data_IF_329683291476
#
_entry.id   IF_329683291476
#
_cell.length_a   1.000
_cell.length_b   1.000
_cell.length_c   1.000
_cell.angle_alpha   90.00
_cell.angle_beta   90.00
_cell.angle_gamma   90.00
#
_symmetry.space_group_name_H-M   'P 1'
#
loop_
_entity.id
_entity.type
_entity.pdbx_description
1 polymer ?
#
# COMPACT_ATOMS: atom_id res chain seq x y z
N UNK A 1 -2.09 12.14 44.50
CA UNK A 1 -2.55 11.37 44.66
C UNK A 1 -3.63 10.92 45.07
N UNK A 2 -4.23 12.16 46.48
CA UNK A 2 -5.53 11.09 47.03
C UNK A 2 -6.69 12.01 47.76
N UNK A 3 -6.42 12.58 46.24
CA UNK A 3 -8.39 13.62 46.51
C UNK A 3 -9.11 12.73 45.84
N UNK A 4 -8.80 11.69 45.56
CA UNK A 4 -9.86 11.09 44.36
C UNK A 4 -10.50 9.58 44.89
N UNK A 5 -9.04 9.26 46.02
CA UNK A 5 -9.45 8.25 47.05
C UNK A 5 -10.23 8.33 47.90
N UNK A 6 -9.95 9.57 48.64
CA UNK A 6 -10.81 10.23 49.33
C UNK A 6 -12.50 10.61 49.32
N UNK A 7 -12.73 10.91 48.15
CA UNK A 7 -14.10 11.09 47.43
C UNK A 7 -14.82 10.01 47.40
N UNK A 8 -14.05 8.50 46.68
CA UNK A 8 -14.51 7.31 46.83
C UNK A 8 -14.87 6.22 47.66
N UNK A 9 -14.15 6.52 48.91
CA UNK A 9 -14.11 6.21 50.23
C UNK A 9 -15.26 6.69 50.73
N UNK A 10 -15.43 7.89 50.78
CA UNK A 10 -16.97 8.95 51.09
C UNK A 10 -17.97 8.50 50.68
N UNK A 11 -18.27 8.14 49.31
CA UNK A 11 -19.36 7.96 48.37
C UNK A 11 -19.66 6.61 49.01
N UNK A 12 -18.80 5.65 49.02
CA UNK A 12 -18.63 3.57 49.25
C UNK A 12 -19.34 4.15 50.75
N UNK A 13 -19.12 4.50 52.00
CA UNK A 13 -19.84 4.89 53.36
C UNK A 13 -20.75 5.25 53.09
N UNK A 14 -21.25 6.38 52.29
CA UNK A 14 -22.78 6.88 52.10
C UNK A 14 -23.61 6.27 51.51
N UNK A 15 -23.02 5.51 50.25
CA UNK A 15 -23.72 4.04 49.84
C UNK A 15 -24.28 2.95 50.83
N UNK A 16 -23.20 2.62 51.82
CA UNK A 16 -23.71 1.48 52.76
C UNK A 16 -24.82 1.58 53.55
N UNK A 17 -24.30 3.42 54.21
CA UNK A 17 -24.91 3.82 55.28
C UNK A 17 -26.58 3.82 54.62
N UNK A 18 -27.02 4.19 53.25
CA UNK A 18 -28.57 4.25 52.53
C UNK A 18 -28.45 3.02 52.68
N UNK A 19 -28.08 2.10 51.86
CA UNK A 19 -28.28 0.75 52.20
C UNK A 19 -28.56 -0.08 53.46
N UNK A 20 -28.29 0.28 54.57
CA UNK A 20 -28.51 -0.64 55.97
C UNK A 20 -29.91 0.38 56.32
N UNK A 21 -30.22 1.84 56.05
CA UNK A 21 -31.11 2.22 56.26
C UNK A 21 -32.70 2.09 55.73
N UNK A 22 -32.22 1.26 54.04
CA UNK A 22 -33.21 1.37 53.53
C UNK A 22 -33.81 -0.55 53.84
N UNK A 23 -32.73 -1.38 53.84
CA UNK A 23 -33.13 -2.60 54.59
C UNK A 23 -33.48 -2.23 55.66
N UNK A 24 -33.12 -2.05 56.63
CA UNK A 24 -33.82 -1.38 57.52
C UNK A 24 -35.63 -0.97 57.64
N UNK A 25 -35.81 -0.67 56.94
CA UNK A 25 -37.11 0.35 56.41
C UNK A 25 -37.98 -0.61 55.66
N UNK A 26 -37.45 -1.73 54.81
CA UNK A 26 -37.78 -2.97 54.78
C UNK A 26 -38.27 -3.45 55.20
N UNK A 27 -37.74 -4.53 56.30
CA UNK A 27 -37.32 -5.72 56.86
C UNK A 27 -38.48 -5.32 57.88
N UNK A 28 -38.91 -4.43 58.54
CA UNK A 28 -40.34 -3.48 59.29
C UNK A 28 -41.88 -3.63 58.67
N UNK A 29 -41.45 -4.39 57.37
CA UNK A 29 -42.66 -4.84 56.87
C UNK A 29 -43.05 -4.97 56.05
N UNK A 30 -42.82 -6.49 56.07
CA UNK A 30 -43.28 -7.86 55.53
C UNK A 30 -44.24 -8.13 56.20
N UNK A 31 -45.34 -8.17 55.59
CA UNK A 31 -46.91 -8.27 55.77
C UNK A 31 -48.14 -7.40 54.69
N UNK A 32 -48.17 -8.06 53.81
CA UNK A 32 -49.23 -7.43 52.81
C UNK A 32 -48.68 -6.02 52.18
N UNK A 33 -47.94 -6.38 50.89
CA UNK A 33 -47.89 -6.25 49.93
C UNK A 33 -48.02 -7.03 48.82
N UNK A 34 -49.26 -6.93 47.97
CA UNK A 34 -50.10 -7.03 46.79
C UNK A 34 -50.45 -5.75 46.15
N UNK A 35 -49.72 -5.39 44.63
CA UNK A 35 -50.25 -4.09 44.23
C UNK A 35 -50.21 -2.42 44.75
N UNK A 36 -48.97 -1.92 44.64
CA UNK A 36 -48.51 -0.66 44.96
C UNK A 36 -48.63 0.29 43.97
N UNK A 37 -48.71 -0.54 42.87
CA UNK A 37 -48.17 0.63 41.56
C UNK A 37 -49.73 0.38 40.28
N UNK A 38 -50.11 1.55 39.75
CA UNK A 38 -50.92 1.54 38.67
C UNK A 38 -50.52 1.96 37.50
N UNK A 39 -50.41 1.54 36.70
CA UNK A 39 -50.14 2.37 35.08
C UNK A 39 -51.49 2.87 34.65
N UNK A 40 -51.33 4.22 34.18
CA UNK A 40 -52.42 5.17 33.71
C UNK A 40 -51.53 6.09 32.97
N UNK A 41 -52.70 5.95 31.67
CA UNK A 41 -52.36 6.96 30.54
C UNK A 41 -52.45 8.43 31.01
N UNK A 42 -51.54 9.23 30.75
CA UNK A 42 -51.95 10.56 31.08
C UNK A 42 -52.23 11.73 30.40
N UNK A 43 -53.04 11.79 29.94
CA UNK A 43 -53.87 12.68 28.74
C UNK A 43 -53.20 14.02 28.67
N UNK A 44 -52.31 14.50 29.75
CA UNK A 44 -51.76 15.89 29.60
C UNK A 44 -50.00 15.81 29.42
N UNK A 45 -49.49 14.85 29.83
CA UNK A 45 -48.48 13.90 28.85
C UNK A 45 -47.91 12.88 28.11
N UNK A 46 -49.42 12.94 27.79
CA UNK A 46 -49.54 11.82 26.33
C UNK A 46 -48.26 10.40 26.85
N UNK A 47 -48.04 10.40 27.91
CA UNK A 47 -47.27 9.50 28.36
C UNK A 47 -48.50 8.38 29.06
N UNK A 48 -47.78 7.17 29.35
CA UNK A 48 -48.18 5.90 30.71
C UNK A 48 -47.48 6.48 31.96
N UNK A 49 -48.15 7.05 32.79
CA UNK A 49 -47.52 7.43 34.34
C UNK A 49 -47.64 5.93 35.31
N UNK A 50 -46.89 5.73 35.81
CA UNK A 50 -46.79 4.77 37.28
C UNK A 50 -47.07 6.21 38.45
N UNK A 51 -48.31 5.61 39.04
CA UNK A 51 -49.23 6.28 39.93
C UNK A 51 -49.31 4.71 41.37
N UNK A 52 -48.84 5.54 42.27
CA UNK A 52 -49.24 4.81 43.65
C UNK A 52 -50.92 5.01 44.43
N UNK A 53 -51.38 3.44 44.21
CA UNK A 53 -52.25 3.56 45.32
C UNK A 53 -52.56 4.29 46.48
N UNK A 54 -52.05 4.50 46.73
CA UNK A 54 -51.98 5.54 48.12
C UNK A 54 -52.50 6.58 48.00
N UNK A 55 -52.69 7.55 46.75
CA UNK A 55 -52.62 8.87 46.26
C UNK A 55 -54.34 8.99 46.59
N UNK A 56 -55.24 7.99 46.58
CA UNK A 56 -56.75 8.37 47.02
C UNK A 56 -56.53 8.53 48.58
N UNK A 57 -57.11 9.39 49.08
CA UNK A 57 -57.75 10.11 50.33
C UNK A 57 -56.82 9.85 51.54
N UNK A 58 -55.75 11.62 51.80
CA UNK A 58 -55.59 12.09 52.95
C UNK A 58 -55.82 13.31 52.61
N UNK A 59 -57.09 13.92 52.81
CA UNK A 59 -57.10 15.40 53.13
C UNK A 59 -56.36 15.83 54.21
N UNK A 60 -55.00 16.88 53.60
CA UNK A 60 -55.08 17.88 54.61
C UNK A 60 -53.81 18.00 55.76
N UNK A 61 -53.01 16.46 56.21
CA UNK A 61 -51.76 17.07 56.94
C UNK A 61 -50.27 15.97 56.66
N UNK A 62 -50.74 14.79 55.28
CA UNK A 62 -49.32 14.26 55.58
C UNK A 62 -48.94 14.82 53.77
N UNK A 63 -49.49 15.87 53.16
CA UNK A 63 -48.50 16.82 52.00
C UNK A 63 -47.01 17.38 52.52
N UNK A 64 -47.34 17.58 53.39
CA UNK A 64 -46.39 18.49 54.40
C UNK A 64 -45.41 17.50 54.34
N UNK A 65 -45.18 16.35 54.88
CA UNK A 65 -43.78 15.23 55.53
C UNK A 65 -43.07 14.98 53.77
N UNK A 66 -44.01 14.56 52.97
CA UNK A 66 -43.19 14.20 51.70
C UNK A 66 -42.69 15.21 50.92
N UNK A 67 -43.30 16.07 50.63
CA UNK A 67 -42.82 17.84 50.50
C UNK A 67 -41.57 18.06 51.02
N UNK A 68 -41.50 18.07 51.94
CA UNK A 68 -40.51 18.71 53.03
C UNK A 68 -39.29 17.59 53.31
N UNK A 69 -39.28 16.30 52.82
CA UNK A 69 -38.29 15.29 52.61
C UNK A 69 -38.00 15.63 51.30
N UNK A 70 -38.92 15.76 50.26
CA UNK A 70 -38.00 15.78 48.64
C UNK A 70 -37.66 17.25 48.53
N UNK A 71 -38.35 18.10 49.16
CA UNK A 71 -37.46 19.37 49.48
C UNK A 71 -36.02 20.03 50.15
N UNK A 72 -35.68 18.38 51.18
CA UNK A 72 -34.95 18.28 52.46
C UNK A 72 -33.83 17.51 51.03
N UNK A 73 -34.07 16.27 50.15
CA UNK A 73 -33.53 15.86 49.49
C UNK A 73 -33.31 16.74 48.11
N UNK A 74 -34.04 17.66 47.96
CA UNK A 74 -33.45 18.52 46.52
C UNK A 74 -32.79 20.26 47.68
N UNK A 75 -32.80 20.13 48.69
CA UNK A 75 -31.79 21.30 49.60
C UNK A 75 -30.72 20.73 49.97
N UNK A 76 -30.65 19.35 50.50
CA UNK A 76 -29.47 19.24 50.98
C UNK A 76 -29.06 18.22 50.45
N UNK A 77 -27.57 18.65 49.54
CA UNK A 77 -27.12 18.29 48.38
C UNK A 77 -27.75 18.63 46.72
N UNK A 78 -28.11 19.76 46.57
CA UNK A 78 -27.15 19.46 45.29
C UNK A 78 -25.82 19.40 44.89
N UNK A 79 -25.61 18.04 44.67
CA UNK A 79 -24.13 18.10 44.48
C UNK A 79 -23.49 18.95 43.56
N UNK A 80 -23.43 20.22 43.45
CA UNK A 80 -22.18 20.62 42.57
C UNK A 80 -21.84 19.93 42.12
N UNK A 81 -22.21 19.24 40.84
CA UNK A 81 -21.88 18.87 39.60
C UNK A 81 -21.35 20.67 38.97
N UNK A 82 -20.05 20.32 40.36
CA UNK A 82 -18.89 21.42 39.24
C UNK A 82 -18.79 21.31 37.87
N UNK A 83 -19.61 21.05 36.94
CA UNK A 83 -19.58 20.49 35.94
C UNK A 83 -20.35 20.70 34.59
N UNK A 84 -21.07 22.51 35.04
CA UNK A 84 -21.71 22.93 34.45
C UNK A 84 -22.16 24.24 34.72
N UNK A 85 -20.62 25.19 34.76
CA UNK A 85 -20.28 26.19 35.13
C UNK A 85 -20.44 26.88 33.54
N UNK A 86 -20.75 25.87 32.53
CA UNK A 86 -20.87 26.33 31.01
C UNK A 86 -22.18 27.25 31.06
N UNK A 87 -22.29 28.80 30.64
CA UNK A 87 -23.06 29.36 30.37
C UNK A 87 -23.18 29.11 28.67
N UNK A 88 -24.88 28.13 29.14
CA UNK A 88 -25.58 27.86 27.81
C UNK A 88 -25.66 29.92 27.33
N UNK A 89 -24.92 30.02 26.43
CA UNK A 89 -24.84 31.32 25.47
C UNK A 89 -25.87 31.16 24.68
N UNK A 90 -27.43 31.29 24.56
CA UNK A 90 -27.80 31.44 23.54
C UNK A 90 -27.68 32.96 23.57
N UNK A 91 -26.88 33.22 22.04
CA UNK A 91 -26.90 34.92 22.31
C UNK A 91 -27.69 35.00 21.20
N UNK A 92 -28.99 34.90 22.08
CA UNK A 92 -30.28 35.41 21.21
C UNK A 92 -29.92 36.09 19.67
N UNK A 93 -28.98 35.90 19.13
CA UNK A 93 -28.68 36.87 17.72
C UNK A 93 -28.34 35.99 16.84
N UNK A 94 -28.15 34.28 17.28
CA UNK A 94 -27.15 33.19 16.53
C UNK A 94 -28.25 32.00 16.60
N UNK A 95 -28.60 31.83 16.00
CA UNK A 95 -30.28 31.27 15.59
C UNK A 95 -29.26 29.61 15.96
N UNK A 96 -29.78 28.94 17.15
CA UNK A 96 -29.16 27.43 16.80
C UNK A 96 -27.49 27.24 17.57
N UNK A 97 -27.26 28.33 17.82
CA UNK A 97 -25.79 27.91 18.21
C UNK A 97 -25.17 27.63 19.67
N UNK A 98 -24.72 26.45 19.92
CA UNK A 98 -24.41 25.86 21.07
C UNK A 98 -23.09 26.27 21.87
N UNK A 99 -22.52 27.06 23.06
CA UNK A 99 -21.43 26.87 23.59
C UNK A 99 -21.17 26.25 24.81
N UNK A 100 -20.51 24.82 24.81
CA UNK A 100 -20.39 24.92 26.67
C UNK A 100 -18.92 24.48 26.97
N UNK A 101 -18.48 25.42 27.52
CA UNK A 101 -17.29 25.66 28.51
C UNK A 101 -16.57 26.65 29.82
N UNK A 102 -15.91 26.38 30.23
CA UNK A 102 -15.25 27.41 31.30
C UNK A 102 -15.58 29.12 31.00
N UNK A 103 -16.28 29.56 31.62
CA UNK A 103 -16.38 30.86 31.20
C UNK A 103 -14.81 32.15 31.26
N UNK A 104 -14.46 33.17 31.07
CA UNK A 104 -13.52 33.62 30.60
C UNK A 104 -12.81 34.03 29.26
N UNK A 105 -11.57 33.80 29.25
CA UNK A 105 -10.89 34.33 28.23
C UNK A 105 -10.46 33.32 27.04
N UNK A 106 -10.91 31.98 27.94
CA UNK A 106 -10.47 30.74 26.84
C UNK A 106 -12.27 30.32 26.88
N UNK A 107 -13.40 31.06 26.98
CA UNK A 107 -14.78 30.82 26.56
C UNK A 107 -14.49 30.19 24.99
N UNK A 108 -15.45 28.96 25.10
CA UNK A 108 -15.59 28.52 23.67
C UNK A 108 -16.39 29.34 23.23
N UNK A 109 -16.43 29.62 21.53
CA UNK A 109 -16.74 30.52 20.16
C UNK A 109 -17.97 29.69 19.48
N UNK A 110 -19.30 29.65 19.57
CA UNK A 110 -19.88 29.64 18.30
C UNK A 110 -20.65 30.55 17.83
N UNK A 111 -19.99 31.39 16.52
CA UNK A 111 -20.28 32.86 16.28
C UNK A 111 -21.13 32.73 14.79
N UNK A 112 -21.52 31.56 14.77
CA UNK A 112 -22.51 31.47 13.47
C UNK A 112 -23.65 30.04 13.47
N UNK A 113 -24.96 30.21 12.86
CA UNK A 113 -25.73 29.59 12.98
C UNK A 113 -25.77 28.10 13.55
N UNK A 114 -26.55 27.55 13.86
CA UNK A 114 -26.09 25.87 14.19
C UNK A 114 -24.77 25.24 14.52
N UNK A 115 -23.88 25.94 14.83
CA UNK A 115 -22.47 26.16 15.25
C UNK A 115 -22.28 25.34 16.44
N UNK A 116 -21.61 24.62 16.83
CA UNK A 116 -21.45 23.85 18.26
C UNK A 116 -19.97 24.28 18.52
N UNK A 117 -19.79 24.77 19.90
CA UNK A 117 -18.54 24.50 20.37
C UNK A 117 -18.54 24.52 21.69
N UNK A 118 -17.71 23.23 22.28
CA UNK A 118 -17.54 22.27 23.70
C UNK A 118 -16.47 22.12 23.79
N UNK A 119 -15.77 22.54 24.64
CA UNK A 119 -14.27 22.97 25.72
C UNK A 119 -13.66 23.99 25.69
N UNK A 120 -12.84 24.04 26.28
CA UNK A 120 -11.58 25.21 26.50
C UNK A 120 -11.28 25.66 25.12
N UNK A 121 -11.20 26.92 24.98
CA UNK A 121 -10.95 27.58 23.84
C UNK A 121 -11.48 26.94 22.43
N UNK A 122 -12.53 26.13 22.64
CA UNK A 122 -12.88 25.54 21.41
C UNK A 122 -13.69 26.82 20.75
N UNK A 123 -13.47 27.00 19.06
CA UNK A 123 -14.09 27.84 17.98
C UNK A 123 -14.74 27.12 16.63
N UNK A 124 -16.08 27.37 16.84
CA UNK A 124 -17.10 26.95 16.16
C UNK A 124 -17.53 28.04 14.85
N UNK A 125 -16.09 28.77 14.48
CA UNK A 125 -16.44 29.74 13.39
C UNK A 125 -17.13 29.89 11.91
N UNK A 126 -17.72 28.83 12.04
CA UNK A 126 -18.43 28.74 10.66
C UNK A 126 -20.15 27.99 10.57
N UNK A 127 -21.43 28.40 9.97
CA UNK A 127 -22.31 27.64 10.02
C UNK A 127 -22.27 26.21 9.93
N UNK A 128 -23.04 25.71 10.70
CA UNK A 128 -22.98 24.24 10.95
C UNK A 128 -21.91 23.69 11.38
N UNK A 129 -20.91 24.61 11.87
CA UNK A 129 -19.70 23.72 12.39
C UNK A 129 -19.41 23.15 13.92
N UNK A 130 -19.16 22.24 14.40
CA UNK A 130 -18.99 21.48 14.97
C UNK A 130 -17.50 21.21 15.92
N UNK A 131 -16.97 22.33 16.99
CA UNK A 131 -16.07 22.27 17.26
C UNK A 131 -15.83 21.43 18.97
N UNK A 132 -15.47 20.21 18.98
CA UNK A 132 -15.09 18.94 20.59
C UNK A 132 -14.01 19.62 20.90
N UNK A 133 -13.90 19.65 22.10
CA UNK A 133 -12.30 19.51 22.89
C UNK A 133 -11.75 20.86 22.93
N UNK A 134 -10.50 20.92 23.73
CA UNK A 134 -9.77 21.73 23.79
C UNK A 134 -9.09 22.16 22.84
N UNK A 135 -8.60 23.71 22.25
CA UNK A 135 -8.24 24.89 21.71
C UNK A 135 -8.43 23.97 20.31
N UNK A 136 -9.82 23.53 19.54
CA UNK A 136 -10.48 23.31 18.47
C UNK A 136 -11.15 23.97 17.68
N UNK A 137 -11.42 23.86 16.18
CA UNK A 137 -11.50 25.08 15.71
C UNK A 137 -12.16 24.31 14.25
N UNK A 138 -13.34 25.13 14.09
CA UNK A 138 -13.82 24.46 12.83
C UNK A 138 -14.56 25.27 11.87
N UNK A 139 -14.63 25.20 10.29
CA UNK A 139 -15.03 26.22 9.74
C UNK A 139 -16.65 25.67 8.95
N UNK A 140 -17.26 26.55 8.02
CA UNK A 140 -18.59 26.12 7.79
C UNK A 140 -18.54 24.24 6.94
N UNK A 141 -20.08 24.03 8.13
CA UNK A 141 -20.36 22.61 8.04
C UNK A 141 -18.95 21.37 8.17
N UNK A 142 -17.94 21.98 8.75
CA UNK A 142 -16.70 21.25 8.96
C UNK A 142 -16.99 20.72 10.72
N UNK A 143 -16.22 19.45 11.11
CA UNK A 143 -16.65 18.35 12.45
C UNK A 143 -14.75 19.00 12.47
N UNK A 144 -14.31 19.01 14.21
CA UNK A 144 -13.36 19.30 14.81
C UNK A 144 -13.13 18.22 16.14
N UNK A 145 -12.78 17.38 16.46
CA UNK A 145 -12.84 16.58 17.44
C UNK A 145 -11.82 16.43 17.96
N UNK A 146 -11.75 16.70 19.60
CA UNK A 146 -10.25 16.27 20.62
C UNK A 146 -9.27 17.27 20.63
N UNK A 147 -8.05 17.42 21.61
CA UNK A 147 -7.18 18.42 22.09
C UNK A 147 -6.55 18.89 20.65
N UNK A 148 -6.54 20.42 20.28
CA UNK A 148 -6.02 20.90 19.12
C UNK A 148 -6.51 20.77 17.78
N UNK A 149 -7.72 19.82 17.43
CA UNK A 149 -7.91 19.68 16.02
C UNK A 149 -8.62 20.54 15.54
N UNK A 150 -8.42 20.78 14.01
CA UNK A 150 -8.16 22.03 13.56
C UNK A 150 -8.94 21.40 12.09
N UNK A 151 -10.52 21.71 11.58
CA UNK A 151 -11.02 21.67 11.07
C UNK A 151 -11.76 22.79 10.24
N UNK A 152 -10.44 23.35 9.22
CA UNK A 152 -10.50 25.05 8.22
C UNK A 152 -11.19 24.75 7.43
N UNK A 153 -11.04 23.88 7.01
CA UNK A 153 -11.59 23.72 5.43
C UNK A 153 -12.99 23.44 5.81
N UNK A 154 -13.61 24.33 4.59
CA UNK A 154 -15.30 24.10 4.25
C UNK A 154 -15.48 22.51 4.49
N UNK A 155 -16.51 22.04 5.00
CA UNK A 155 -17.11 20.65 4.80
C UNK A 155 -16.14 19.75 5.17
N UNK A 156 -14.63 20.41 5.90
CA UNK A 156 -13.67 19.21 6.60
C UNK A 156 -13.79 18.40 7.77
N UNK A 157 -13.40 17.30 8.21
CA UNK A 157 -13.46 16.41 9.26
C UNK A 157 -12.00 16.78 9.64
N UNK A 158 -11.27 17.24 11.24
CA UNK A 158 -10.80 16.82 12.08
C UNK A 158 -11.02 16.16 13.43
N UNK A 159 -10.48 15.32 13.44
CA UNK A 159 -10.79 13.36 14.73
C UNK A 159 -9.58 13.24 14.70
N UNK A 160 -9.22 13.60 15.91
CA UNK A 160 -7.58 12.91 17.06
C UNK A 160 -6.65 14.28 17.67
N UNK A 161 -6.21 14.38 17.97
CA UNK A 161 -4.75 15.12 18.90
C UNK A 161 -4.34 16.01 18.10
N UNK A 162 -3.92 17.15 17.72
CA UNK A 162 -3.31 17.53 16.54
C UNK A 162 -3.54 17.79 14.97
N UNK A 163 -4.65 17.10 14.98
CA UNK A 163 -5.82 16.96 13.24
C UNK A 163 -5.52 17.72 12.76
N UNK A 164 -5.24 18.44 11.46
CA UNK A 164 -5.10 19.33 10.32
C UNK A 164 -6.06 19.10 9.00
N UNK A 165 -7.37 19.30 9.41
CA UNK A 165 -7.83 19.43 8.08
C UNK A 165 -8.57 20.51 7.65
N UNK A 166 -7.53 21.07 6.56
CA UNK A 166 -7.52 22.40 6.36
C UNK A 166 -8.39 22.78 4.89
N UNK A 167 -7.94 21.61 3.72
CA UNK A 167 -8.53 21.84 2.72
C UNK A 167 -10.17 21.93 2.44
N UNK A 168 -10.87 22.24 1.46
CA UNK A 168 -11.89 22.23 0.92
C UNK A 168 -12.21 20.59 0.92
N UNK A 169 -12.94 20.11 1.83
CA UNK A 169 -13.90 18.44 1.84
C UNK A 169 -12.91 17.73 2.05
N UNK A 170 -11.81 18.14 3.05
CA UNK A 170 -10.68 17.30 3.40
C UNK A 170 -10.81 16.02 4.60
N UNK A 171 -11.01 15.26 4.96
CA UNK A 171 -10.70 14.47 5.87
C UNK A 171 -9.23 13.93 6.50
N UNK A 172 -9.53 14.37 7.87
CA UNK A 172 -8.22 14.29 8.96
C UNK A 172 -8.45 13.32 10.14
N UNK A 173 -7.81 12.13 10.26
CA UNK A 173 -8.49 10.89 11.20
C UNK A 173 -7.30 10.11 12.18
N UNK A 174 -6.77 10.63 13.32
CA UNK A 174 -5.34 9.97 13.66
C UNK A 174 -5.03 11.05 15.02
N UNK A 175 -4.10 10.48 15.27
CA UNK A 175 -3.12 11.66 15.62
C UNK A 175 -2.34 12.06 14.73
N UNK A 176 -1.73 13.33 14.95
CA UNK A 176 -1.27 14.65 14.15
C UNK A 176 -1.23 13.91 12.67
N UNK A 177 -2.80 13.56 12.27
CA UNK A 177 -2.87 13.24 10.93
C UNK A 177 -3.25 14.73 9.87
N UNK A 178 -2.60 15.03 8.83
CA UNK A 178 -3.00 16.20 8.02
C UNK A 178 -3.61 16.29 6.66
N UNK A 179 -4.32 16.34 6.44
CA UNK A 179 -5.32 16.70 5.50
C UNK A 179 -5.22 18.24 4.17
N UNK A 180 -3.99 18.57 4.24
CA UNK A 180 -3.99 20.43 4.22
C UNK A 180 -4.51 20.79 2.78
N UNK A 181 -5.24 19.88 1.96
CA UNK A 181 -5.31 20.37 0.38
C UNK A 181 -6.92 19.80 0.02
N UNK A 182 -7.57 20.23 -0.41
CA UNK A 182 -8.98 20.16 -1.48
C UNK A 182 -8.73 18.44 -1.49
N UNK A 183 -10.33 17.74 -1.41
CA UNK A 183 -10.23 16.12 -1.45
C UNK A 183 -9.47 15.64 -0.52
N UNK A 184 -8.21 16.03 0.44
CA UNK A 184 -7.05 15.15 0.71
C UNK A 184 -8.00 14.32 1.57
N UNK A 185 -7.52 13.01 2.05
CA UNK A 185 -7.69 11.86 3.19
C UNK A 185 -6.66 11.69 3.91
N UNK A 186 -6.50 11.96 4.68
CA UNK A 186 -5.36 11.44 5.59
C UNK A 186 -5.72 10.58 6.82
N UNK A 187 -5.41 9.44 7.13
CA UNK A 187 -6.66 8.03 7.42
C UNK A 187 -5.20 7.87 8.58
N UNK A 188 -5.04 7.83 10.00
CA UNK A 188 -3.71 7.67 10.88
C UNK A 188 -2.97 8.43 11.33
N UNK A 189 -2.55 7.99 12.03
CA UNK A 189 -0.98 8.78 13.00
C UNK A 189 -0.43 9.00 11.97
N UNK A 190 0.37 10.37 12.01
CA UNK A 190 1.47 11.19 11.92
C UNK A 190 1.26 10.91 10.00
N UNK A 191 -0.49 10.73 9.69
CA UNK A 191 -0.58 10.61 8.26
C UNK A 191 -0.52 12.21 7.37
N UNK A 192 0.03 11.97 6.21
CA UNK A 192 0.06 13.42 5.33
C UNK A 192 -0.13 13.42 4.20
N UNK A 193 -1.59 14.23 3.81
CA UNK A 193 -2.25 13.63 2.34
C UNK A 193 -2.63 15.23 1.51
N UNK A 194 -2.03 15.26 0.45
CA UNK A 194 -2.40 16.17 -0.52
C UNK A 194 -3.23 16.46 -1.27
N UNK A 195 -3.56 17.37 -2.49
CA UNK A 195 -5.13 17.26 -2.90
C UNK A 195 -5.55 16.33 -3.46
N UNK A 196 -6.44 15.78 -3.44
CA UNK A 196 -7.62 14.48 -3.95
C UNK A 196 -6.53 13.65 -3.64
N UNK A 197 -5.90 13.34 -2.71
CA UNK A 197 -5.27 12.11 -2.24
C UNK A 197 -5.16 11.25 -1.35
N UNK A 198 -4.82 10.13 -1.07
CA UNK A 198 -5.36 9.25 0.07
C UNK A 198 -4.25 8.57 0.90
N UNK A 199 -3.48 9.05 1.89
CA UNK A 199 -2.58 8.52 3.15
C UNK A 199 -3.67 7.62 4.17
N UNK A 200 -3.46 6.48 4.29
CA UNK A 200 -4.15 5.62 5.29
C UNK A 200 -3.34 4.87 5.65
N UNK A 201 -2.54 4.79 6.99
CA UNK A 201 -1.77 3.98 8.18
C UNK A 201 -0.76 4.84 8.70
N UNK A 202 -0.22 4.28 9.58
CA UNK A 202 1.00 5.02 10.48
C UNK A 202 1.92 5.56 9.83
N UNK A 203 2.17 6.70 9.39
CA UNK A 203 3.18 7.57 8.94
C UNK A 203 3.21 7.53 7.32
N UNK A 204 1.99 7.28 6.86
CA UNK A 204 1.69 6.90 5.27
C UNK A 204 1.67 8.58 4.80
N UNK A 205 2.07 8.83 3.33
CA UNK A 205 2.77 10.02 3.12
C UNK A 205 1.84 10.11 1.50
N UNK A 206 1.22 10.69 1.41
CA UNK A 206 0.49 11.15 -0.23
C UNK A 206 0.74 12.14 -0.42
N UNK A 207 2.07 12.82 -0.60
CA UNK A 207 2.31 14.58 -0.35
C UNK A 207 1.74 15.16 -1.56
N UNK A 208 1.86 14.60 -3.25
CA UNK A 208 1.29 14.86 -4.39
C UNK A 208 -0.02 14.62 -4.30
N UNK A 209 -0.39 15.98 -5.47
CA UNK A 209 -1.78 15.19 -5.86
C UNK A 209 -1.83 14.24 -6.31
N UNK A 210 -3.64 13.81 -6.60
CA UNK A 210 -4.20 12.76 -7.17
C UNK A 210 -2.79 11.22 -6.48
N UNK A 211 -2.56 11.41 -5.49
CA UNK A 211 -1.56 9.96 -4.96
C UNK A 211 -2.58 8.76 -3.99
N UNK A 212 -1.99 8.05 -4.14
CA UNK A 212 -2.78 6.36 -3.00
C UNK A 212 -1.17 6.14 -2.15
N UNK A 213 -1.63 7.04 -0.90
CA UNK A 213 -0.59 6.08 -0.08
C UNK A 213 -1.18 5.21 1.06
N UNK A 214 -1.09 3.59 1.13
CA UNK A 214 -1.60 3.19 1.97
C UNK A 214 -0.69 2.19 2.71
N UNK A 215 -0.97 1.64 3.98
CA UNK A 215 0.34 0.69 4.75
C UNK A 215 0.76 1.50 5.78
N UNK A 216 1.69 1.17 6.89
CA UNK A 216 2.65 1.45 7.49
C UNK A 216 4.05 2.35 6.53
N UNK A 217 4.28 3.35 6.51
CA UNK A 217 5.23 4.28 6.22
C UNK A 217 5.15 4.30 4.22
N UNK A 218 3.90 3.65 3.79
CA UNK A 218 3.96 3.55 2.57
C UNK A 218 4.41 5.86 1.81
N UNK A 219 4.93 5.67 1.00
CA UNK A 219 5.44 7.00 1.26
C UNK A 219 5.26 7.07 -0.76
N UNK A 220 4.96 8.16 -0.86
CA UNK A 220 4.52 8.97 -2.13
C UNK A 220 5.07 10.46 -2.77
N UNK A 221 6.26 10.63 -1.94
CA UNK A 221 7.15 11.22 -2.26
C UNK A 221 7.54 11.87 -3.70
N UNK A 222 6.94 11.62 -4.78
CA UNK A 222 6.80 11.20 -5.77
C UNK A 222 7.02 12.77 -6.49
N UNK A 223 8.82 13.45 -6.64
CA UNK A 223 9.30 14.65 -6.69
C UNK A 223 8.37 15.37 -7.31
N UNK A 224 7.38 16.32 -6.38
CA UNK A 224 7.66 17.75 -6.52
C UNK A 224 6.40 18.37 -7.57
N UNK A 225 5.68 17.33 -8.25
CA UNK A 225 4.98 17.58 -9.52
C UNK A 225 3.78 18.13 -9.27
N UNK A 226 2.83 18.96 -9.58
CA UNK A 226 1.24 18.71 -8.79
C UNK A 226 0.36 17.77 -8.94
N UNK A 227 0.97 16.88 -10.10
CA UNK A 227 0.21 15.67 -10.80
C UNK A 227 0.54 14.22 -10.89
N UNK A 228 1.34 13.70 -9.79
CA UNK A 228 2.33 12.64 -10.14
C UNK A 228 1.64 11.34 -9.77
N UNK A 229 0.13 11.46 -9.94
CA UNK A 229 -1.18 10.55 -9.89
C UNK A 229 -0.45 8.88 -9.75
N UNK A 230 0.68 8.90 -8.51
CA UNK A 230 1.12 7.52 -8.15
C UNK A 230 0.76 6.45 -7.21
N UNK A 231 0.57 5.84 -6.67
CA UNK A 231 0.21 4.52 -6.18
C UNK A 231 1.26 3.77 -5.36
N UNK A 232 1.29 3.67 -3.76
CA UNK A 232 1.99 3.21 -2.98
C UNK A 232 0.95 2.31 -2.17
N UNK A 233 1.27 1.05 -2.03
CA UNK A 233 0.09 0.00 -1.54
C UNK A 233 1.12 -0.95 -0.42
N UNK A 234 1.27 -0.85 0.79
CA UNK A 234 2.23 -1.56 2.04
C UNK A 234 2.73 -1.73 2.46
N UNK A 235 4.00 -1.81 3.16
CA UNK A 235 4.96 -1.36 4.32
C UNK A 235 5.86 -0.87 3.57
N UNK A 236 6.28 0.07 4.03
CA UNK A 236 7.24 0.84 3.31
C UNK A 236 7.60 0.76 1.96
N UNK A 237 6.56 0.71 1.29
CA UNK A 237 6.35 1.02 -0.49
C UNK A 237 6.82 3.11 -0.74
N UNK A 238 7.51 2.69 -2.20
CA UNK A 238 7.57 4.09 -2.35
C UNK A 238 7.52 4.37 -3.85
N UNK A 239 6.48 5.12 -4.05
CA UNK A 239 5.90 5.46 -5.17
C UNK A 239 6.72 6.59 -5.71
N UNK A 240 7.72 6.99 -6.06
CA UNK A 240 8.23 8.19 -6.08
C UNK A 240 8.51 9.29 -7.31
N UNK A 241 7.58 9.02 -8.02
CA UNK A 241 8.03 9.66 -9.89
C UNK A 241 6.46 9.67 -10.07
N UNK A 242 6.01 10.55 -11.14
CA UNK A 242 4.48 10.35 -12.15
C UNK A 242 4.54 9.39 -12.40
N UNK A 243 3.59 8.59 -12.37
CA UNK A 243 2.51 7.47 -13.01
C UNK A 243 3.28 6.19 -12.11
N UNK A 244 4.05 6.15 -11.36
CA UNK A 244 4.57 5.01 -10.78
C UNK A 244 3.77 4.91 -9.70
N UNK A 245 4.04 2.92 -9.59
CA UNK A 245 3.14 2.33 -8.95
C UNK A 245 4.10 1.12 -8.39
N UNK A 246 3.69 1.22 -6.77
CA UNK A 246 4.71 0.48 -6.18
C UNK A 246 3.55 -0.50 -4.97
N UNK A 247 3.68 -1.79 -4.82
CA UNK A 247 2.92 -2.62 -4.16
C UNK A 247 3.45 -3.41 -3.48
N UNK A 248 3.31 -4.05 -2.39
CA UNK A 248 4.02 -4.71 -1.33
C UNK A 248 4.83 -4.47 0.08
N UNK A 249 6.53 -5.21 0.00
CA UNK A 249 6.66 -4.23 1.08
C UNK A 249 8.19 -3.63 0.52
N UNK A 250 8.91 -2.85 1.37
CA UNK A 250 9.84 -2.26 0.82
C UNK A 250 9.72 -2.33 -1.18
N UNK A 251 8.65 -2.35 -1.72
CA UNK A 251 8.47 -2.03 -2.99
C UNK A 251 8.94 -0.49 -3.82
N UNK A 252 9.92 -0.52 -4.84
CA UNK A 252 10.40 0.88 -4.84
C UNK A 252 10.11 1.15 -6.78
N UNK A 253 9.23 1.87 -6.84
CA UNK A 253 8.98 2.66 -7.68
C UNK A 253 9.64 4.04 -8.28
N UNK A 254 10.70 3.73 -8.78
CA UNK A 254 11.11 5.15 -8.73
C UNK A 254 11.44 5.96 -10.15
N UNK A 255 11.03 4.86 -11.10
CA UNK A 255 10.87 5.69 -12.48
C UNK A 255 9.55 6.24 -12.77
N UNK A 256 9.73 6.94 -14.03
CA UNK A 256 8.35 7.78 -14.32
C UNK A 256 7.30 5.99 -15.46
N UNK A 257 6.18 6.46 -14.65
CA UNK A 257 5.42 5.62 -15.49
C UNK A 257 5.67 3.84 -14.83
N UNK A 258 6.65 3.66 -13.79
CA UNK A 258 7.51 2.51 -13.60
C UNK A 258 6.44 1.69 -12.68
N UNK A 259 6.58 0.38 -12.56
CA UNK A 259 5.64 -0.37 -11.71
C UNK A 259 6.62 -1.65 -11.29
N UNK A 260 6.62 -1.57 -9.49
CA UNK A 260 7.36 -2.50 -8.48
C UNK A 260 6.43 -2.87 -7.80
N UNK A 261 6.03 -4.05 -8.07
CA UNK A 261 5.15 -5.38 -7.40
C UNK A 261 5.97 -6.54 -7.42
N UNK A 262 5.62 -6.79 -5.79
CA UNK A 262 6.62 -7.84 -4.63
C UNK A 262 6.71 -7.51 -3.00
N UNK A 263 7.10 -8.35 -2.45
CA UNK A 263 8.05 -7.60 -1.34
C UNK A 263 9.46 -8.13 -1.28
N UNK A 264 9.63 -7.23 -0.38
CA UNK A 264 11.34 -7.16 -0.08
C UNK A 264 11.33 -8.21 1.06
N UNK A 265 12.66 -7.94 1.44
CA UNK A 265 12.91 -8.64 2.68
C UNK A 265 12.55 -7.40 4.05
N UNK A 266 11.85 -7.73 5.19
CA UNK A 266 11.74 -6.48 6.12
C UNK A 266 12.60 -6.72 7.35
N UNK A 267 13.33 -5.70 7.38
CA UNK A 267 15.00 -5.65 8.10
C UNK A 267 14.13 -4.91 9.46
N UNK A 268 14.14 -4.96 10.31
CA UNK A 268 13.17 -4.62 12.07
C UNK A 268 13.28 -3.10 11.69
N UNK A 269 13.28 -1.88 11.39
CA UNK A 269 13.80 -1.22 10.97
C UNK A 269 13.07 -0.08 9.46
N UNK A 270 11.87 -0.82 9.08
CA UNK A 270 11.45 -1.00 7.79
C UNK A 270 11.69 0.12 6.29
N UNK A 271 13.17 0.79 6.69
CA UNK A 271 13.94 1.60 5.62
C UNK A 271 14.36 1.42 4.97
N UNK A 272 15.37 -0.39 4.99
CA UNK A 272 15.83 -0.37 4.44
C UNK A 272 16.19 -1.91 4.00
N UNK A 273 14.76 -2.26 3.34
CA UNK A 273 14.66 -3.81 2.64
C UNK A 273 15.84 -3.84 1.83
N UNK A 274 16.27 -5.03 1.85
CA UNK A 274 16.93 -5.06 0.99
C UNK A 274 16.46 -6.15 -0.19
N UNK A 275 16.63 -6.73 -0.86
CA UNK A 275 16.49 -7.51 -1.70
C UNK A 275 14.67 -7.18 -2.16
N UNK A 276 14.65 -5.91 -2.49
CA UNK A 276 12.56 -5.48 -2.90
C UNK A 276 12.79 -5.41 -4.00
N UNK A 277 11.83 -5.57 -5.06
CA UNK A 277 11.21 -5.32 -6.33
C UNK A 277 11.29 -3.73 -6.19
N UNK A 278 12.79 -3.33 -7.04
CA UNK A 278 12.90 -2.10 -7.81
C UNK A 278 12.89 -2.00 -9.57
N UNK A 279 11.97 -0.84 -9.75
CA UNK A 279 11.29 -0.43 -11.16
C UNK A 279 12.46 1.46 -11.20
N UNK A 280 13.46 1.37 -11.49
CA UNK A 280 14.18 2.85 -11.73
C UNK A 280 14.10 3.44 -12.84
N UNK A 281 14.19 2.44 -14.01
CA UNK A 281 13.93 3.21 -15.33
C UNK A 281 12.51 4.16 -15.71
N UNK A 282 12.49 5.04 -16.38
CA UNK A 282 11.55 4.91 -16.77
C UNK A 282 10.58 4.15 -17.78
N UNK A 283 9.35 4.10 -17.33
CA UNK A 283 8.46 3.08 -17.97
C UNK A 283 8.73 1.56 -17.45
N UNK A 284 9.59 1.35 -16.32
CA UNK A 284 10.38 -0.22 -16.23
C UNK A 284 8.97 -1.08 -15.34
N UNK A 285 9.12 -2.37 -15.34
CA UNK A 285 8.50 -3.04 -14.85
C UNK A 285 9.09 -4.02 -13.69
N UNK A 286 9.22 -4.00 -12.56
CA UNK A 286 9.80 -4.53 -11.87
C UNK A 286 8.93 -5.74 -11.08
N UNK A 287 8.98 -7.31 -11.29
CA UNK A 287 8.27 -7.96 -10.49
C UNK A 287 8.22 -9.20 -9.63
N UNK A 288 8.72 -9.01 -8.60
CA UNK A 288 9.40 -10.31 -7.67
C UNK A 288 10.35 -9.65 -6.75
N UNK A 289 10.36 -10.98 -5.62
CA UNK A 289 11.32 -10.41 -4.38
C UNK A 289 12.77 -10.13 -4.95
N UNK A 290 13.69 -9.37 -5.06
CA UNK A 290 14.34 -8.56 -5.18
C UNK A 290 14.89 -8.66 -7.10
N UNK A 291 13.54 -8.45 -7.65
CA UNK A 291 14.09 -8.00 -9.18
C UNK A 291 13.74 -6.67 -9.14
N UNK A 292 15.05 -6.40 -10.45
CA UNK A 292 15.10 -4.79 -10.72
C UNK A 292 15.27 -4.51 -11.96
N UNK A 293 14.97 -3.20 -12.05
CA UNK A 293 14.25 -3.11 -13.86
C UNK A 293 14.79 -1.38 -13.65
N UNK A 294 16.30 -1.43 -13.91
CA UNK A 294 17.27 0.14 -14.10
C UNK A 294 16.68 0.98 -14.46
N UNK A 295 16.74 0.42 -15.57
CA UNK A 295 17.04 1.67 -17.41
C UNK A 295 15.56 1.48 -18.12
N UNK A 296 15.40 2.61 -18.67
CA UNK A 296 14.25 2.74 -19.51
C UNK A 296 13.61 1.57 -20.45
N UNK A 297 12.17 1.52 -19.70
CA UNK A 297 11.11 0.35 -20.63
C UNK A 297 11.80 -1.20 -20.56
N UNK A 298 13.09 -1.08 -18.94
CA UNK A 298 13.13 -2.74 -18.48
C UNK A 298 12.18 -3.27 -18.63
N UNK A 299 12.28 -4.69 -18.46
CA UNK A 299 10.98 -5.41 -17.64
C UNK A 299 12.53 -6.28 -16.52
N UNK A 300 11.96 -6.52 -15.52
CA UNK A 300 12.07 -7.47 -14.71
C UNK A 300 10.89 -8.37 -14.05
N UNK A 301 10.80 -9.73 -14.60
CA UNK A 301 9.65 -10.41 -14.01
C UNK A 301 10.14 -11.69 -12.94
N UNK A 302 10.29 -12.23 -11.85
CA UNK A 302 10.48 -13.14 -11.37
C UNK A 302 11.32 -12.70 -10.00
N UNK A 303 11.84 -14.08 -8.99
CA UNK A 303 12.58 -13.28 -8.13
C UNK A 303 14.25 -13.18 -8.36
N UNK A 304 14.72 -12.56 -8.02
CA UNK A 304 16.09 -12.21 -8.20
C UNK A 304 16.32 -12.10 -10.16
N UNK A 305 15.48 -11.49 -10.54
CA UNK A 305 15.77 -11.21 -12.34
C UNK A 305 16.24 -9.93 -12.46
N UNK A 306 17.11 -9.44 -13.38
CA UNK A 306 17.50 -8.54 -13.50
C UNK A 306 17.92 -7.61 -14.94
N UNK A 307 16.99 -6.88 -14.82
CA UNK A 307 17.20 -6.00 -16.40
C UNK A 307 17.60 -4.78 -16.00
N UNK A 308 18.63 -4.57 -16.51
CA UNK A 308 19.84 -3.15 -15.85
C UNK A 308 20.22 -2.25 -17.56
N UNK A 309 19.43 -2.73 -18.94
CA UNK A 309 19.56 -2.10 -19.79
C UNK A 309 18.53 -1.45 -20.82
N UNK A 310 18.31 -0.40 -21.14
CA UNK A 310 17.49 -0.09 -22.04
C UNK A 310 16.40 -0.77 -22.49
N UNK A 311 15.40 -1.25 -22.90
CA UNK A 311 14.35 -2.12 -23.12
C UNK A 311 14.73 -3.42 -23.06
N UNK A 312 15.30 -3.85 -21.84
CA UNK A 312 16.15 -5.22 -21.77
C UNK A 312 14.57 -6.33 -20.84
N UNK A 313 14.90 -7.33 -20.97
CA UNK A 313 13.60 -8.31 -20.78
C UNK A 313 14.43 -9.25 -20.15
N UNK A 314 14.08 -9.47 -19.11
CA UNK A 314 14.51 -10.64 -18.03
C UNK A 314 12.78 -11.32 -17.53
N UNK A 315 12.59 -12.43 -17.63
CA UNK A 315 11.74 -13.25 -17.52
C UNK A 315 11.97 -14.70 -16.39
N UNK A 316 11.86 -14.88 -15.29
CA UNK A 316 12.07 -16.38 -14.53
C UNK A 316 13.11 -15.62 -13.42
N UNK A 317 12.99 -16.81 -12.47
CA UNK A 317 13.72 -16.79 -11.41
C UNK A 317 15.06 -16.55 -11.67
N UNK A 318 16.35 -15.95 -10.95
CA UNK A 318 17.70 -15.60 -11.29
C UNK A 318 18.20 -15.43 -12.63
N UNK A 319 16.96 -14.71 -13.41
CA UNK A 319 17.27 -14.21 -15.01
C UNK A 319 18.10 -13.06 -15.36
N UNK A 320 18.71 -12.83 -16.09
CA UNK A 320 19.93 -11.81 -16.25
C UNK A 320 19.67 -11.28 -17.71
N UNK A 321 19.00 -10.06 -17.78
CA UNK A 321 18.71 -9.60 -19.11
C UNK A 321 20.15 -7.48 -19.11
N UNK A 322 21.36 -7.91 -19.63
CA UNK A 322 22.04 -6.85 -19.08
C UNK A 322 23.00 -6.40 -20.37
N UNK A 323 22.26 -6.54 -21.88
CA UNK A 323 22.53 -6.29 -22.94
C UNK A 323 21.35 -4.88 -23.40
N UNK A 324 21.45 -4.21 -23.86
CA UNK A 324 20.72 -3.35 -24.67
C UNK A 324 20.11 -3.89 -25.99
N UNK A 325 18.20 -3.99 -25.62
CA UNK A 325 17.52 -4.32 -26.46
C UNK A 325 17.36 -6.35 -26.03
N UNK A 326 18.46 -6.66 -24.79
CA UNK A 326 17.98 -8.18 -25.03
C UNK A 326 17.12 -8.98 -24.05
N UNK A 327 16.98 -10.25 -24.40
CA UNK A 327 16.12 -10.93 -23.95
C UNK A 327 16.23 -12.50 -23.62
N UNK A 328 15.91 -12.47 -21.89
CA UNK A 328 16.72 -13.98 -21.35
C UNK A 328 15.05 -13.91 -20.33
N UNK A 329 15.25 -14.99 -20.78
CA UNK A 329 13.62 -16.00 -20.83
C UNK A 329 13.26 -17.59 -20.09
N UNK A 330 13.46 -17.56 -19.03
CA UNK A 330 13.91 -18.84 -18.55
C UNK A 330 14.70 -18.71 -17.47
N UNK A 331 14.47 -20.03 -15.98
CA UNK A 331 14.98 -19.84 -14.87
C UNK A 331 16.51 -20.09 -15.05
N UNK A 332 17.61 -18.98 -14.58
CA UNK A 332 18.64 -18.87 -14.54
C UNK A 332 19.47 -18.07 -16.02
N UNK A 333 18.26 -18.02 -16.89
CA UNK A 333 18.95 -17.50 -18.46
C UNK A 333 19.63 -16.15 -18.66
N UNK A 334 20.71 -15.75 -19.34
CA UNK A 334 21.10 -14.78 -19.41
C UNK A 334 21.58 -14.64 -20.71
N UNK A 335 21.98 -13.37 -21.14
CA UNK A 335 21.82 -12.19 -22.01
C UNK A 335 22.00 -10.91 -22.21
N UNK A 336 23.58 -11.20 -22.16
CA UNK A 336 23.94 -9.78 -21.52
C UNK A 336 24.65 -9.08 -22.10
N UNK A 337 24.85 -9.46 -24.09
CA UNK A 337 25.06 -8.49 -25.11
C UNK A 337 23.66 -7.78 -25.72
N UNK A 338 24.13 -6.94 -26.57
CA UNK A 338 23.39 -5.87 -27.11
C UNK A 338 22.70 -7.30 -28.21
N UNK A 339 21.05 -6.87 -28.11
CA UNK A 339 20.09 -7.79 -28.89
C UNK A 339 20.71 -8.93 -29.00
N UNK A 340 21.03 -9.39 -27.61
CA UNK A 340 21.02 -10.94 -27.41
C UNK A 340 19.88 -11.70 -26.82
N UNK A 341 19.42 -13.21 -27.45
CA UNK A 341 18.32 -13.45 -27.25
C UNK A 341 18.71 -14.71 -26.05
N UNK A 342 17.96 -15.17 -25.20
CA UNK A 342 18.33 -16.14 -24.35
C UNK A 342 17.27 -16.87 -24.03
N UNK A 343 16.79 -18.05 -24.71
CA UNK A 343 15.13 -18.58 -23.95
C UNK A 343 15.65 -19.89 -23.76
N UNK A 344 15.10 -20.44 -22.76
CA UNK A 344 15.30 -21.38 -21.50
C UNK A 344 16.32 -21.74 -20.25
N UNK A 345 16.13 -23.26 -19.24
CA UNK A 345 16.52 -22.79 -18.46
C UNK A 345 17.93 -22.64 -18.86
N UNK A 346 18.99 -21.77 -18.13
CA UNK A 346 20.38 -21.95 -18.07
C UNK A 346 20.38 -21.79 -19.80
N UNK A 347 20.11 -20.70 -20.16
CA UNK A 347 19.86 -20.36 -21.52
C UNK A 347 21.31 -19.42 -21.26
N UNK A 348 21.95 -19.21 -22.64
CA UNK A 348 23.54 -18.19 -22.46
C UNK A 348 23.49 -17.43 -24.11
N UNK A 349 23.01 -16.47 -23.81
CA UNK A 349 23.54 -15.54 -24.93
C UNK A 349 24.36 -14.73 -24.48
N UNK A 350 26.15 -14.77 -24.87
CA UNK A 350 26.59 -13.51 -24.58
C UNK A 350 27.33 -12.84 -25.23
N UNK A 351 26.85 -12.65 -26.43
CA UNK A 351 27.85 -12.12 -27.57
C UNK A 351 26.72 -11.38 -28.66
N UNK A 352 27.18 -10.27 -28.95
CA UNK A 352 25.94 -9.37 -29.44
C UNK A 352 25.50 -10.09 -30.70
N UNK A 353 24.08 -9.51 -31.11
CA UNK A 353 22.85 -10.46 -31.53
C UNK A 353 22.90 -12.23 -31.61
N UNK A 354 23.55 -12.76 -30.82
CA UNK A 354 23.65 -13.68 -30.50
C UNK A 354 21.70 -14.11 -30.00
N UNK A 355 21.71 -15.54 -30.51
CA UNK A 355 20.06 -16.32 -29.69
C UNK A 355 21.07 -17.73 -28.91
N UNK A 356 20.78 -18.31 -27.96
CA UNK A 356 20.75 -19.73 -27.39
C UNK A 356 19.09 -19.62 -27.04
N UNK A 357 18.72 -20.94 -28.02
CA UNK A 357 17.24 -21.31 -27.29
C UNK A 357 17.21 -22.57 -26.95
N UNK A 358 16.82 -23.30 -25.95
CA UNK A 358 16.67 -24.43 -25.29
C UNK A 358 17.51 -24.20 -24.24
N UNK A 359 17.28 -25.42 -23.24
CA UNK A 359 17.39 -25.48 -21.88
C UNK A 359 19.58 -25.67 -21.74
N UNK A 360 19.90 -24.86 -21.32
CA UNK A 360 21.56 -25.38 -21.50
C UNK A 360 22.55 -24.90 -22.61
N UNK A 361 21.72 -24.35 -23.28
CA UNK A 361 21.96 -23.62 -24.57
C UNK A 361 23.37 -22.57 -24.74
N UNK A 362 23.89 -22.43 -25.13
CA UNK A 362 25.20 -21.38 -25.57
C UNK A 362 25.58 -20.65 -26.82
N UNK A 363 25.23 -19.50 -27.12
CA UNK A 363 25.09 -18.36 -27.82
C UNK A 363 26.41 -17.60 -27.46
N UNK A 364 27.78 -18.04 -27.54
CA UNK A 364 28.69 -16.45 -26.91
C UNK A 364 29.45 -16.46 -28.39
N UNK A 365 29.25 -16.85 -29.54
CA UNK A 365 30.02 -16.37 -31.24
C UNK A 365 28.67 -15.05 -30.93
N UNK A 366 29.32 -13.42 -31.90
CA UNK A 366 28.51 -12.85 -31.99
C UNK A 366 27.82 -13.01 -33.38
N UNK A 367 26.51 -13.15 -33.87
CA UNK A 367 25.27 -13.37 -34.39
C UNK A 367 25.27 -14.91 -34.18
N UNK A 368 25.88 -15.40 -32.94
CA UNK A 368 25.76 -17.31 -33.27
C UNK A 368 24.21 -17.40 -32.82
N UNK A 369 23.88 -18.21 -33.32
CA UNK A 369 22.46 -19.27 -32.69
C UNK A 369 22.92 -21.06 -32.83
N UNK A 370 22.34 -20.60 -31.35
CA UNK A 370 22.66 -21.95 -30.63
C UNK A 370 20.86 -22.85 -30.32
N UNK A 371 20.49 -23.43 -30.91
CA UNK A 371 19.16 -24.31 -30.86
C UNK A 371 18.87 -25.24 -30.34
N UNK A 372 18.59 -25.93 -29.21
CA UNK A 372 18.17 -27.05 -28.62
C UNK A 372 19.09 -27.53 -27.14
N UNK A 373 18.96 -28.32 -26.68
CA UNK A 373 19.41 -28.95 -25.51
C UNK A 373 20.88 -28.68 -25.77
N UNK A 374 21.69 -28.32 -24.54
CA UNK A 374 23.16 -27.84 -24.69
C UNK A 374 23.17 -27.90 -26.03
N UNK A 375 22.98 -27.29 -26.88
CA UNK A 375 23.55 -26.60 -28.28
C UNK A 375 24.57 -25.59 -28.30
N UNK A 376 25.77 -25.72 -28.81
CA UNK A 376 26.87 -24.54 -28.67
C UNK A 376 27.29 -24.08 -29.71
N UNK A 377 26.78 -22.57 -30.01
CA UNK A 377 27.18 -21.85 -31.10
C UNK A 377 28.45 -20.65 -30.31
N UNK A 378 29.28 -20.95 -30.28
CA UNK A 378 30.45 -20.01 -29.76
C UNK A 378 31.33 -19.59 -30.70
N UNK A 379 31.39 -19.98 -32.22
CA UNK A 379 32.26 -19.17 -33.24
C UNK A 379 31.03 -18.05 -33.48
N UNK A 380 31.70 -16.87 -34.34
CA UNK A 380 30.95 -15.64 -34.80
C UNK A 380 30.55 -16.17 -36.04
N UNK A 381 29.18 -15.50 -36.11
CA UNK A 381 28.18 -16.60 -37.53
C UNK A 381 27.74 -17.65 -37.68
N UNK A 382 28.55 -18.33 -35.93
CA UNK A 382 28.05 -20.26 -35.78
C UNK A 382 26.30 -20.28 -36.12
N UNK A 383 26.15 -21.51 -36.57
CA UNK A 383 24.88 -21.69 -36.13
C UNK A 383 25.37 -23.65 -35.73
N UNK A 384 24.66 -23.54 -34.66
CA UNK A 384 24.50 -24.93 -33.80
C UNK A 384 22.86 -25.32 -33.43
N UNK A 385 22.27 -26.68 -34.12
CA UNK A 385 20.65 -26.66 -34.02
C UNK A 385 20.88 -28.14 -33.72
N UNK A 386 20.26 -28.64 -32.54
CA UNK A 386 20.17 -29.65 -31.97
C UNK A 386 20.71 -30.05 -30.79
N UNK A 387 20.15 -31.34 -30.33
CA UNK A 387 21.19 -31.61 -29.11
C UNK A 387 22.24 -31.66 -28.95
N UNK A 388 22.76 -31.20 -28.04
CA UNK A 388 24.36 -31.12 -27.96
C UNK A 388 25.20 -30.77 -29.17
N UNK A 389 24.73 -30.26 -30.34
CA UNK A 389 25.35 -29.56 -31.56
C UNK A 389 26.56 -28.76 -30.90
N UNK A 390 27.57 -28.61 -31.60
CA UNK A 390 28.55 -27.80 -31.74
C UNK A 390 29.03 -26.98 -33.20
N UNK A 391 28.81 -25.85 -33.11
CA UNK A 391 29.72 -25.07 -33.95
C UNK A 391 30.99 -23.91 -33.51
N UNK A 392 31.80 -23.90 -33.27
CA UNK A 392 32.65 -23.65 -32.43
C UNK A 392 33.67 -22.71 -33.17
N UNK A 393 33.72 -22.55 -34.45
CA UNK A 393 34.67 -21.95 -35.54
C UNK A 393 33.68 -20.60 -36.09
N UNK A 394 34.14 -19.35 -36.38
CA UNK A 394 33.50 -18.60 -37.51
C UNK A 394 32.57 -19.79 -38.46
N UNK A 395 31.71 -18.72 -38.61
CA UNK A 395 30.66 -19.18 -39.89
C UNK A 395 30.45 -20.61 -39.54
N UNK A 396 30.72 -21.26 -38.76
CA UNK A 396 30.94 -22.92 -38.75
C UNK A 396 29.11 -23.03 -38.95
N UNK A 397 28.61 -24.18 -39.30
CA UNK A 397 27.51 -24.60 -39.48
C UNK A 397 26.83 -26.42 -38.63
N UNK A 398 26.50 -26.86 -37.75
CA UNK A 398 26.38 -27.92 -37.21
C UNK A 398 25.04 -28.05 -36.44
N UNK A 399 24.32 -29.10 -37.38
CA UNK A 399 22.69 -29.59 -37.48
C UNK A 399 22.81 -31.08 -37.86
N UNK A 400 21.46 -31.12 -36.53
CA UNK A 400 21.88 -32.66 -36.37
C UNK A 400 21.99 -33.24 -34.63
N UNK A 401 21.67 -34.20 -34.13
CA UNK A 401 21.70 -34.13 -32.66
C UNK A 401 23.31 -34.75 -32.28
N UNK A 402 23.92 -33.90 -31.53
CA UNK A 402 25.31 -34.36 -31.78
C UNK A 402 26.26 -34.02 -32.66
N UNK A 403 25.80 -33.10 -33.71
CA UNK A 403 26.46 -32.54 -34.64
C UNK A 403 28.08 -31.71 -34.30
N UNK A 404 28.48 -31.78 -35.29
CA UNK A 404 30.25 -30.79 -34.34
C UNK A 404 30.90 -30.20 -35.81
N UNK A 405 30.83 -28.90 -36.06
CA UNK A 405 31.72 -27.87 -36.54
C UNK A 405 32.87 -27.29 -36.16
N UNK A 406 34.57 -28.28 -35.94
CA UNK A 406 35.18 -27.45 -35.39
C UNK A 406 36.59 -26.61 -36.72
N UNK A 407 35.82 -26.20 -38.05
CA UNK A 407 36.80 -25.97 -38.88
C UNK A 407 36.03 -24.43 -38.81
N UNK A 408 36.50 -23.63 -39.47
CA UNK A 408 35.95 -21.99 -39.92
C UNK A 408 35.30 -22.46 -41.15
N UNK A 409 34.17 -21.69 -41.26
CA UNK A 409 33.10 -22.08 -42.16
C UNK A 409 32.52 -23.80 -42.39
N UNK A 410 33.19 -24.54 -41.25
CA UNK A 410 33.06 -26.39 -41.56
C UNK A 410 31.05 -26.10 -41.48
N UNK A 411 30.88 -27.28 -42.20
CA UNK A 411 29.19 -27.62 -42.09
C UNK A 411 29.14 -29.67 -41.92
N UNK A 412 28.43 -29.36 -40.72
CA UNK A 412 27.96 -30.78 -40.39
C UNK A 412 26.60 -30.92 -39.86
N UNK A 413 26.05 -31.79 -40.88
CA UNK A 413 25.15 -32.51 -41.30
C UNK A 413 24.64 -33.56 -40.32
N UNK A 414 23.68 -33.90 -39.73
CA UNK A 414 23.32 -34.80 -39.19
C UNK A 414 23.84 -35.63 -38.22
N UNK A 415 23.37 -37.39 -37.79
CA UNK A 415 24.08 -37.42 -36.14
C UNK A 415 25.23 -37.69 -35.87
N UNK A 416 25.15 -37.36 -35.11
CA UNK A 416 27.07 -37.33 -34.81
C UNK A 416 27.79 -37.36 -35.84
N UNK A 417 27.19 -36.57 -36.79
CA UNK A 417 28.51 -35.94 -37.69
C UNK A 417 29.69 -34.91 -37.58
N UNK A 418 30.17 -35.06 -38.21
CA UNK A 418 31.96 -34.42 -37.67
C UNK A 418 32.68 -33.35 -38.89
N UNK A 419 32.60 -32.40 -38.63
CA UNK A 419 33.46 -31.59 -39.99
C UNK A 419 34.28 -30.85 -39.12
N UNK A 420 35.57 -30.94 -39.77
CA UNK A 420 37.05 -30.06 -39.34
C UNK A 420 37.54 -29.23 -39.93
N UNK A 421 37.09 -29.12 -41.24
CA UNK A 421 37.21 -28.52 -42.18
C UNK A 421 36.51 -28.10 -43.29
N UNK A 422 36.80 -26.81 -44.04
CA UNK A 422 35.91 -26.62 -44.71
C UNK A 422 35.60 -27.20 -46.09
N UNK A 423 34.55 -27.11 -46.77
CA UNK A 423 33.62 -27.41 -47.87
C UNK A 423 35.09 -27.95 -49.24
N UNK A 424 35.82 -26.91 -49.28
CA UNK A 424 36.71 -27.39 -50.22
C UNK A 424 37.55 -29.01 -50.20
N UNK A 425 37.80 -30.14 -49.55
CA UNK A 425 38.46 -30.88 -49.49
C UNK A 425 37.52 -32.13 -50.16
N UNK A 426 36.08 -31.92 -49.73
CA UNK A 426 35.19 -33.04 -50.11
C UNK A 426 34.62 -32.37 -51.86
N UNK A 427 34.81 -31.20 -52.15
CA UNK A 427 34.39 -31.09 -53.01
C UNK A 427 35.83 -31.15 -54.78
N UNK A 428 37.20 -31.36 -53.58
CA UNK A 428 38.68 -31.35 -54.52
C UNK A 428 38.38 -32.92 -54.66
N UNK A 429 37.77 -33.96 -53.33
CA UNK A 429 38.03 -35.45 -53.00
C UNK A 429 37.42 -35.81 -54.29
N UNK A 430 35.57 -35.23 -54.51
CA UNK A 430 34.98 -35.69 -56.12
C UNK A 430 35.01 -35.49 -57.16
N UNK A 431 35.39 -33.75 -56.88
CA UNK A 431 36.57 -33.68 -58.67
C UNK A 431 37.59 -34.61 -58.89
N UNK A 432 38.53 -35.10 -57.71
CA UNK A 432 39.48 -35.90 -57.83
C UNK A 432 39.27 -37.19 -58.16
N UNK A 433 37.94 -37.83 -57.79
CA UNK A 433 37.35 -39.36 -58.01
C UNK A 433 36.61 -39.39 -59.41
N UNK A 434 36.38 -37.87 -59.65
CA UNK A 434 35.63 -37.70 -60.94
C UNK A 434 36.65 -38.00 -62.40
N UNK A 435 37.54 -37.15 -62.23
CA UNK A 435 38.88 -37.20 -62.70
C UNK A 435 39.90 -38.54 -63.19
N UNK A 436 39.78 -39.14 -61.61
CA UNK A 436 40.19 -41.06 -61.45
C UNK A 436 39.41 -41.55 -62.33
N UNK A 437 37.99 -41.44 -62.69
CA UNK A 437 37.03 -42.56 -63.31
C UNK A 437 36.94 -42.16 -64.95
N UNK A 438 37.08 -40.67 -64.84
CA UNK A 438 37.14 -40.35 -66.39
C UNK A 438 38.52 -40.77 -67.26
N UNK A 439 39.49 -40.96 -66.16
CA UNK A 439 40.71 -41.16 -66.91
C UNK A 439 40.88 -43.07 -66.64
N UNK A 440 40.30 -43.75 -65.93
CA UNK A 440 40.26 -45.32 -66.16
C UNK A 440 39.33 -45.38 -67.18
N UNK A 441 38.20 -44.63 -67.69
CA UNK A 441 37.42 -44.88 -68.91
C UNK A 441 38.10 -44.55 -70.24
N UNK A 442 38.99 -43.52 -70.00
CA UNK A 442 39.95 -43.53 -71.33
C UNK A 442 40.95 -44.36 -71.44
N UNK A 443 41.59 -44.62 -70.36
CA UNK A 443 42.36 -45.74 -70.40
C UNK A 443 42.18 -47.39 -70.91
N UNK A 444 40.98 -47.12 -70.00
CA UNK A 444 40.49 -48.56 -70.70
C UNK A 444 39.79 -48.48 -72.44
N UNK A 445 39.52 -47.51 -73.05
CA UNK A 445 38.95 -47.44 -74.43
C UNK A 445 40.89 -47.65 -74.97
N UNK A 446 41.74 -46.60 -74.61
CA UNK A 446 42.50 -46.77 -75.50
C UNK A 446 43.51 -48.22 -75.48
N UNK A 447 43.36 -49.11 -74.28
CA UNK A 447 43.19 -50.58 -74.25
C UNK A 447 42.88 -51.54 -75.29
N UNK A 448 41.85 -50.93 -75.76
CA UNK A 448 40.83 -51.83 -76.36
C UNK A 448 40.99 -51.70 -78.11
N UNK A 449 41.51 -50.84 -78.68
CA UNK A 449 42.24 -50.62 -79.86
C UNK A 449 43.49 -51.16 -79.65
#
# INVERSE_FOLDING_TARGET
MDFIALQRAKLHYVFENIFHVVERLVSKKEAKMNKIFKVIWSKSKQCYVVVSELAKNTTGKKKIVVASILAALMAGQVMQVDAISGSFYDTGAIKGAIAIGKSGSTAPQATDENAIAIGQAARANGRGGVALGNDTQSAQNAIAAAWDAKATGKNSVAVGTGTRATGLSSTAVGDNAQATANGAVALGQSTESAGNSVAAGFNAKARSNNTVAIGVEANNDGGITNNASSVSVGVATRARAVGSMAMGVSADASGKYSLALGSGDVSGDYTDGNNHPSASGEKSIAIGHNSNASEESAIAIGSSSKSDKVSATALGRNTTATGENSSAIGAYSTANATDATALGRNANATADQSTALGTYSVASGQYGTGVGYQANASGSNSTAVGVSAKANKEGASAMGPGARAYGNGAISFGYQALSVRIFLTVLVMVALMMLVQTLLVTLNGVIRQ
#
